data_IF_483640930197
#
_entry.id   IF_483640930197
#
_cell.length_a   1.000
_cell.length_b   1.000
_cell.length_c   1.000
_cell.angle_alpha   90.00
_cell.angle_beta   90.00
_cell.angle_gamma   90.00
#
_symmetry.space_group_name_H-M   'P 1'
#
loop_
_entity.id
_entity.type
_entity.pdbx_description
1 polymer ?
#
# COMPACT_ATOMS: atom_id res chain seq x y z
N UNK A 1 17.72 15.47 16.92
CA UNK A 1 17.73 14.20 16.85
C UNK A 1 16.82 13.02 16.85
N UNK A 2 16.69 12.32 15.98
CA UNK A 2 15.69 11.02 15.48
C UNK A 2 14.87 10.73 16.68
N UNK A 3 13.62 10.70 17.26
CA UNK A 3 12.47 10.34 18.12
C UNK A 3 12.00 9.24 17.48
N UNK A 4 12.18 8.01 18.03
CA UNK A 4 11.88 6.68 17.87
C UNK A 4 10.43 6.49 18.88
N UNK A 5 9.36 6.41 17.90
CA UNK A 5 7.86 6.40 18.71
C UNK A 5 7.38 4.89 18.32
N UNK A 6 6.67 4.42 19.46
CA UNK A 6 5.93 2.85 19.35
C UNK A 6 4.63 3.05 19.68
N UNK A 7 4.36 3.90 20.36
CA UNK A 7 2.56 3.99 20.69
C UNK A 7 2.05 4.70 19.94
N UNK A 8 0.87 3.69 19.89
CA UNK A 8 -0.37 4.33 19.01
C UNK A 8 -0.61 6.11 19.10
N UNK A 9 -0.88 6.57 20.33
CA UNK A 9 -1.70 8.04 20.65
C UNK A 9 -0.27 8.88 20.16
N UNK A 10 0.88 8.50 20.14
CA UNK A 10 2.13 9.78 19.91
C UNK A 10 2.58 9.46 18.00
N UNK A 11 2.40 8.26 17.77
CA UNK A 11 2.32 7.90 16.11
C UNK A 11 1.06 8.71 15.58
N UNK A 12 -0.17 9.24 16.05
CA UNK A 12 -1.00 9.56 15.59
C UNK A 12 -1.04 11.25 15.40
N UNK A 13 -0.51 11.62 16.76
CA UNK A 13 -0.45 13.19 17.15
C UNK A 13 0.78 13.60 15.71
N UNK A 14 2.00 12.52 15.56
CA UNK A 14 2.55 13.16 14.82
C UNK A 14 1.95 13.29 12.69
N UNK A 15 1.43 11.90 12.72
CA UNK A 15 0.41 11.77 11.37
C UNK A 15 -0.48 13.22 11.66
N UNK A 16 -1.34 13.71 12.52
CA UNK A 16 -2.04 14.97 12.44
C UNK A 16 -1.35 15.49 12.32
N UNK A 17 0.10 16.26 12.66
CA UNK A 17 0.96 17.43 12.00
C UNK A 17 1.39 17.66 10.24
N UNK A 18 1.47 16.38 9.41
CA UNK A 18 2.00 16.19 8.58
C UNK A 18 1.00 16.88 7.36
N UNK A 19 1.92 17.11 6.47
CA UNK A 19 1.09 17.87 5.07
C UNK A 19 -0.72 17.13 4.76
N UNK A 20 0.03 15.62 4.39
CA UNK A 20 -0.63 14.55 4.26
C UNK A 20 -0.35 12.96 4.65
N UNK A 21 -1.43 11.62 4.26
CA UNK A 21 -0.56 10.25 4.75
C UNK A 21 -1.63 9.45 4.02
N UNK A 22 -1.22 8.43 3.78
CA UNK A 22 -2.29 7.53 3.52
C UNK A 22 -2.24 6.10 4.52
N UNK A 23 -3.01 5.36 4.49
CA UNK A 23 -3.39 4.25 5.38
C UNK A 23 -2.30 3.59 5.54
N UNK A 24 -1.36 3.17 4.90
CA UNK A 24 0.09 2.85 4.68
C UNK A 24 0.80 3.10 5.78
N UNK A 25 0.43 4.70 6.03
CA UNK A 25 1.52 5.07 7.22
C UNK A 25 0.74 4.84 8.72
N UNK A 26 -0.07 4.25 8.87
CA UNK A 26 -0.99 4.69 10.20
C UNK A 26 -0.60 3.42 10.72
N UNK A 27 -0.66 3.10 12.31
CA UNK A 27 0.00 2.38 13.46
C UNK A 27 -0.91 1.20 13.09
N UNK A 28 -2.39 1.18 12.71
CA UNK A 28 -3.08 0.26 12.96
C UNK A 28 -2.84 -0.85 12.10
N UNK A 29 -2.41 -0.47 10.72
CA UNK A 29 -2.06 -1.00 9.70
C UNK A 29 -0.64 -1.55 9.65
N UNK A 30 0.20 -1.01 10.74
CA UNK A 30 1.90 -1.67 10.81
C UNK A 30 1.27 -2.79 11.65
N UNK A 31 0.49 -2.12 12.81
CA UNK A 31 0.49 -3.85 13.89
C UNK A 31 -0.19 -4.60 13.02
N UNK A 32 -1.12 -4.61 12.22
CA UNK A 32 -1.44 -6.09 11.65
C UNK A 32 -0.83 -6.28 10.62
N UNK A 33 0.21 -5.65 9.74
CA UNK A 33 1.06 -6.24 8.78
C UNK A 33 2.44 -6.89 9.79
N UNK A 34 2.98 -6.75 11.04
CA UNK A 34 4.11 -6.69 10.88
C UNK A 34 3.97 -8.84 11.63
N UNK A 35 5.31 -9.17 11.93
CA UNK A 35 5.89 -10.52 12.41
C UNK A 35 5.37 -9.91 13.83
N UNK A 36 5.70 -11.94 14.36
CA UNK A 36 5.50 -11.49 16.15
C UNK A 36 6.97 -11.12 16.22
N UNK A 37 8.39 -11.61 15.66
CA UNK A 37 9.24 -10.97 16.42
C UNK A 37 9.83 -9.49 15.57
N UNK A 38 8.89 -9.34 14.83
CA UNK A 38 9.08 -7.75 14.41
C UNK A 38 8.37 -6.51 15.09
N UNK A 39 9.56 -5.33 15.24
CA UNK A 39 8.81 -4.15 15.86
C UNK A 39 8.75 -2.95 14.84
N UNK A 40 7.23 -2.56 15.04
CA UNK A 40 6.90 -1.54 14.39
C UNK A 40 7.49 0.05 15.03
N UNK A 41 7.88 0.60 13.78
CA UNK A 41 8.52 2.00 14.45
C UNK A 41 8.01 3.44 13.70
N UNK A 42 7.88 4.28 14.01
CA UNK A 42 7.77 5.93 13.16
C UNK A 42 9.22 6.78 13.63
N UNK A 43 9.86 6.99 13.06
CA UNK A 43 11.21 7.94 12.72
C UNK A 43 10.67 8.96 12.93
N UNK A 44 10.54 9.62 13.73
CA UNK A 44 10.06 11.43 13.65
C UNK A 44 11.62 12.22 13.50
N UNK A 45 12.18 13.41 12.91
CA UNK A 45 13.11 14.05 12.48
C UNK A 45 11.87 15.38 12.92
N UNK A 46 12.38 16.56 13.94
CA UNK A 46 11.69 17.73 14.13
C UNK A 46 12.81 18.57 14.43
N UNK A 47 13.03 19.61 13.44
CA UNK A 47 13.70 21.18 13.67
C UNK A 47 12.92 22.09 13.22
N UNK A 48 13.02 23.17 13.72
CA UNK A 48 12.46 24.15 13.17
C UNK A 48 10.97 24.21 13.03
N UNK A 49 10.59 24.73 11.12
CA UNK A 49 9.31 24.29 11.22
C UNK A 49 8.98 23.28 10.37
N UNK A 50 10.39 22.05 10.19
CA UNK A 50 10.40 21.05 9.30
C UNK A 50 9.77 19.89 10.48
N UNK A 51 9.00 18.98 9.87
CA UNK A 51 8.99 17.75 10.45
C UNK A 51 8.96 16.62 9.11
N UNK A 52 9.73 14.90 9.86
CA UNK A 52 9.46 14.51 8.70
C UNK A 52 9.23 13.30 9.90
N UNK A 53 8.70 12.41 9.24
CA UNK A 53 8.29 10.93 9.94
C UNK A 53 8.54 9.94 8.92
N UNK A 54 8.91 8.92 9.02
CA UNK A 54 9.01 7.39 8.47
C UNK A 54 8.18 6.14 8.99
N UNK A 55 7.20 5.67 8.70
CA UNK A 55 7.25 4.97 9.51
C UNK A 55 7.98 3.38 8.64
N UNK A 56 7.93 2.55 9.77
CA UNK A 56 8.91 1.42 9.56
C UNK A 56 8.96 0.49 10.19
N UNK A 57 9.35 -0.99 9.60
CA UNK A 57 9.19 -2.11 10.40
C UNK A 57 10.79 -2.37 11.17
N UNK A 58 11.25 -2.43 12.28
CA UNK A 58 12.08 -3.36 12.36
C UNK A 58 12.15 -4.82 12.21
N UNK A 59 13.23 -5.25 11.93
CA UNK A 59 13.00 -7.05 11.54
C UNK A 59 14.91 -7.47 11.86
N UNK A 60 14.45 -8.54 13.10
CA UNK A 60 15.98 -9.16 13.54
C UNK A 60 16.59 -10.13 12.54
N UNK A 61 17.67 -9.87 12.34
CA UNK A 61 18.38 -10.99 10.90
C UNK A 61 18.95 -12.50 11.83
N UNK A 62 18.45 -13.39 11.61
CA UNK A 62 18.52 -14.85 12.59
C UNK A 62 19.79 -15.05 12.48
N UNK A 63 20.41 -15.46 13.39
CA UNK A 63 21.70 -15.79 14.28
C UNK A 63 22.46 -14.72 14.46
N UNK A 64 22.23 -13.61 14.29
CA UNK A 64 22.86 -12.36 14.54
C UNK A 64 21.92 -11.47 15.46
N UNK A 65 23.35 -10.35 15.94
CA UNK A 65 22.79 -9.14 16.45
C UNK A 65 21.88 -8.14 15.55
N UNK A 66 22.23 -7.87 14.75
CA UNK A 66 21.85 -7.37 13.62
C UNK A 66 19.81 -7.42 13.42
N UNK A 67 19.91 -6.23 12.93
CA UNK A 67 18.65 -5.67 12.07
C UNK A 67 18.65 -5.14 10.92
N UNK A 68 17.47 -5.24 10.06
CA UNK A 68 17.39 -4.85 8.71
C UNK A 68 15.89 -3.73 8.52
N UNK A 69 15.48 -2.72 8.09
CA UNK A 69 13.99 -2.02 8.32
C UNK A 69 13.41 -2.24 6.63
N UNK A 70 12.47 -2.80 6.76
CA UNK A 70 11.51 -2.54 5.49
C UNK A 70 10.19 -1.40 5.84
N UNK A 71 9.32 -1.32 4.45
CA UNK A 71 8.12 -0.62 5.19
C UNK A 71 7.02 -1.99 5.39
N UNK A 72 6.00 -1.55 5.61
CA UNK A 72 4.87 -2.06 5.18
C UNK A 72 4.88 -2.70 4.09
N UNK A 73 4.01 -3.82 3.62
CA UNK A 73 3.10 -4.35 2.11
C UNK A 73 2.26 -2.94 1.47
N UNK A 74 2.83 -2.07 1.37
CA UNK A 74 2.35 -1.00 0.24
C UNK A 74 3.33 0.31 -0.12
N UNK A 75 3.01 1.51 0.21
CA UNK A 75 3.39 2.41 -0.13
C UNK A 75 3.44 3.46 0.83
N UNK A 76 4.55 3.54 1.79
CA UNK A 76 4.63 3.87 3.45
C UNK A 76 5.66 4.97 3.20
N UNK A 77 6.63 5.38 2.55
CA UNK A 77 7.51 6.49 2.31
C UNK A 77 7.89 6.99 3.87
N UNK A 78 8.37 8.14 3.13
CA UNK A 78 8.40 9.64 4.38
C UNK A 78 7.30 10.64 4.03
N UNK A 79 6.99 10.97 5.39
CA UNK A 79 5.29 12.14 5.46
C UNK A 79 6.26 13.34 5.84
N UNK A 80 5.75 14.44 5.96
CA UNK A 80 6.43 15.49 6.47
C UNK A 80 5.16 16.63 6.94
N UNK A 81 5.79 17.84 6.50
CA UNK A 81 5.43 18.98 7.12
C UNK A 81 6.41 19.87 6.23
N UNK A 82 5.98 21.31 5.31
CA UNK A 82 6.81 22.42 5.23
C UNK A 82 7.93 21.50 4.51
N UNK A 83 7.88 20.83 4.07
CA UNK A 83 9.23 20.83 2.89
C UNK A 83 9.29 20.48 1.53
N UNK A 84 10.06 21.50 1.12
CA UNK A 84 10.29 21.83 -0.53
C UNK A 84 11.16 21.38 -1.07
N UNK A 85 11.28 21.51 -2.54
CA UNK A 85 12.52 21.44 -3.55
C UNK A 85 13.74 21.86 -3.09
N UNK A 86 13.96 22.41 -2.19
CA UNK A 86 14.75 23.52 -1.74
C UNK A 86 15.21 23.01 -0.44
N UNK A 87 14.76 21.83 0.60
CA UNK A 87 15.26 21.51 1.59
C UNK A 87 16.36 21.16 1.79
N UNK A 88 17.18 21.18 2.81
CA UNK A 88 18.50 21.40 3.47
C UNK A 88 18.16 19.66 4.14
N UNK A 89 18.52 18.29 3.78
CA UNK A 89 18.51 17.31 4.42
C UNK A 89 19.65 16.84 5.20
N UNK A 90 20.88 17.90 5.60
CA UNK A 90 21.63 17.43 5.83
C UNK A 90 22.10 16.75 7.29
N UNK A 91 21.16 17.73 8.04
CA UNK A 91 20.91 17.42 9.74
C UNK A 91 20.22 16.04 9.99
N UNK A 92 19.29 15.82 9.02
CA UNK A 92 18.31 14.86 8.99
C UNK A 92 18.95 13.31 8.50
N UNK A 93 19.73 13.84 7.86
CA UNK A 93 20.77 12.51 7.11
C UNK A 93 21.79 12.01 8.25
N UNK A 94 22.74 13.21 9.22
CA UNK A 94 23.57 12.99 9.97
C UNK A 94 22.77 12.29 10.90
N UNK A 95 21.87 12.62 11.55
CA UNK A 95 21.24 11.78 12.94
C UNK A 95 20.60 10.72 12.96
N UNK A 96 19.82 10.61 11.25
CA UNK A 96 19.24 9.54 10.86
C UNK A 96 20.52 8.32 10.77
N UNK A 97 21.67 8.31 10.02
CA UNK A 97 22.77 7.48 10.01
C UNK A 97 23.14 7.02 11.52
N UNK A 98 23.38 8.03 12.36
CA UNK A 98 23.61 7.86 13.61
C UNK A 98 22.60 6.85 14.48
N UNK A 99 21.52 7.70 14.27
CA UNK A 99 20.12 6.22 14.77
C UNK A 99 20.19 4.61 14.38
N UNK A 100 20.67 4.81 13.17
CA UNK A 100 20.68 3.61 12.68
C UNK A 100 21.97 2.96 12.69
N UNK A 101 23.07 3.51 12.53
CA UNK A 101 23.92 2.89 13.04
C UNK A 101 24.24 2.19 14.65
N UNK A 102 23.49 3.18 15.47
CA UNK A 102 23.26 3.21 16.96
C UNK A 102 22.54 1.71 17.10
N UNK A 103 21.82 1.39 16.50
CA UNK A 103 20.49 0.33 16.24
C UNK A 103 21.10 -0.82 16.19
N UNK A 104 22.64 -0.79 15.18
CA UNK A 104 22.96 -2.17 14.74
C UNK A 104 22.02 -2.41 13.72
N UNK A 105 21.76 -1.30 12.47
CA UNK A 105 20.32 -1.69 11.22
C UNK A 105 21.57 -1.61 10.30
N UNK A 106 21.75 -2.65 8.95
CA UNK A 106 22.39 -2.98 8.14
C UNK A 106 21.83 -2.16 6.97
N UNK A 107 20.55 -2.64 6.83
CA UNK A 107 19.82 -1.94 5.19
C UNK A 107 18.58 -1.62 5.70
N UNK A 108 18.10 -0.35 4.81
CA UNK A 108 16.92 0.58 4.97
C UNK A 108 15.88 -0.27 3.35
N UNK A 109 14.46 -0.41 3.78
CA UNK A 109 14.50 -0.31 2.04
C UNK A 109 12.75 0.55 3.06
N UNK A 110 12.26 0.91 1.47
CA UNK A 110 10.47 1.70 1.59
C UNK A 110 10.16 1.56 0.33
N UNK A 111 9.16 1.41 0.08
CA UNK A 111 8.26 1.88 -1.07
C UNK A 111 7.92 3.25 -0.44
N UNK A 112 7.90 4.30 -2.05
CA UNK A 112 7.65 5.67 -1.39
C UNK A 112 6.44 5.94 -2.62
N UNK A 113 5.20 6.64 -1.51
CA UNK A 113 3.72 7.06 -1.73
C UNK A 113 3.67 7.90 -3.14
N UNK A 114 3.13 7.16 -4.20
CA UNK A 114 3.03 7.99 -5.39
C UNK A 114 2.24 9.29 -5.07
N UNK A 115 1.47 9.59 -4.19
CA UNK A 115 0.62 10.94 -4.37
C UNK A 115 1.35 11.75 -3.00
N UNK A 116 2.55 11.46 -2.76
CA UNK A 116 2.73 12.24 -1.29
C UNK A 116 4.01 12.72 -1.73
N UNK A 117 3.81 14.04 -2.15
CA UNK A 117 5.47 14.67 -2.98
C UNK A 117 6.44 14.98 -1.87
N UNK A 118 7.93 15.70 -2.53
CA UNK A 118 9.10 15.60 -1.34
C UNK A 118 9.43 14.47 -0.96
N UNK A 119 9.25 13.23 -1.15
CA UNK A 119 9.85 12.24 -0.58
C UNK A 119 11.16 11.84 -1.12
N UNK A 120 11.58 12.14 -2.13
CA UNK A 120 12.86 12.06 -3.02
C UNK A 120 13.57 13.40 -2.81
N UNK A 121 12.80 14.31 -1.78
CA UNK A 121 13.90 15.71 -1.67
C UNK A 121 14.35 15.17 -0.29
N UNK A 122 13.26 14.21 1.04
CA UNK A 122 14.10 14.03 2.28
C UNK A 122 15.08 12.81 2.04
N UNK A 123 15.22 12.42 0.76
CA UNK A 123 15.62 11.27 0.64
C UNK A 123 17.13 11.13 -0.21
N UNK A 124 17.13 12.58 -0.48
CA UNK A 124 18.45 12.73 -1.21
C UNK A 124 19.71 12.35 -1.30
N UNK A 125 20.58 12.06 -1.51
CA UNK A 125 21.99 11.56 -0.75
C UNK A 125 21.78 10.53 0.09
N UNK A 126 20.50 9.63 0.43
CA UNK A 126 20.88 8.92 1.63
C UNK A 126 20.08 7.41 0.93
N UNK A 127 21.25 6.69 0.09
CA UNK A 127 21.06 5.63 -0.41
C UNK A 127 20.52 5.87 -1.87
N UNK A 128 19.47 5.19 -2.35
CA UNK A 128 19.24 5.11 -3.78
C UNK A 128 17.51 5.05 -3.86
N UNK A 129 17.55 5.74 -4.91
CA UNK A 129 15.84 6.08 -4.87
C UNK A 129 15.38 6.07 -6.84
N UNK A 130 15.08 4.41 -6.53
CA UNK A 130 15.13 4.02 -8.11
C UNK A 130 13.10 4.45 -8.05
N UNK A 131 13.16 4.27 -9.60
CA UNK A 131 11.83 4.53 -9.83
C UNK A 131 11.75 3.22 -10.56
N UNK A 132 10.44 2.32 -10.24
CA UNK A 132 10.56 0.71 -10.26
C UNK A 132 9.44 0.73 -11.75
N UNK A 133 7.85 1.47 -11.31
CA UNK A 133 6.67 0.99 -12.05
C UNK A 133 6.18 1.77 -11.28
N UNK A 134 4.79 1.83 -12.36
CA UNK A 134 3.22 3.19 -12.47
C UNK A 134 2.51 2.19 -11.56
N UNK A 135 2.07 3.09 -10.90
CA UNK A 135 0.39 2.85 -10.77
C UNK A 135 -0.64 3.44 -10.99
N UNK A 136 -1.41 2.81 -12.29
CA UNK A 136 -2.71 3.13 -12.65
C UNK A 136 -3.91 3.88 -11.35
N UNK A 137 -4.10 5.35 -11.30
CA UNK A 137 -5.44 5.43 -10.80
C UNK A 137 -6.58 6.15 -11.15
N UNK A 138 -7.28 6.38 -10.95
CA UNK A 138 -8.39 7.78 -11.11
C UNK A 138 -8.13 8.93 -10.44
N UNK A 139 -8.16 10.29 -11.43
CA UNK A 139 -8.16 11.46 -10.82
C UNK A 139 -9.60 11.66 -10.27
N UNK A 140 -10.24 11.95 -9.41
CA UNK A 140 -11.60 12.23 -8.79
C UNK A 140 -11.41 13.91 -8.79
N UNK A 141 -10.64 14.39 -8.76
CA UNK A 141 -10.68 15.71 -9.09
C UNK A 141 -12.09 16.43 -10.42
N UNK A 142 -11.88 15.35 -11.52
CA UNK A 142 -12.81 15.61 -12.80
C UNK A 142 -14.43 15.24 -12.04
N UNK A 143 -15.36 15.69 -13.31
CA UNK A 143 -16.80 15.59 -13.08
C UNK A 143 -16.57 14.25 -13.36
N UNK A 144 -17.40 13.54 -12.54
CA UNK A 144 -17.88 12.15 -12.76
C UNK A 144 -18.12 11.58 -14.57
N UNK A 145 -18.92 12.51 -15.36
CA UNK A 145 -18.62 12.34 -16.62
C UNK A 145 -17.39 11.98 -17.64
N UNK A 146 -16.04 12.97 -17.10
CA UNK A 146 -15.06 13.30 -17.61
C UNK A 146 -14.61 12.28 -17.00
N UNK A 147 -14.31 11.49 -15.92
CA UNK A 147 -13.53 10.44 -15.48
C UNK A 147 -14.07 8.94 -16.37
N UNK A 148 -15.50 8.83 -16.56
CA UNK A 148 -16.30 7.68 -17.07
C UNK A 148 -15.93 7.92 -18.60
N UNK A 149 -15.32 8.96 -19.51
CA UNK A 149 -14.93 9.02 -20.89
C UNK A 149 -13.69 8.00 -20.96
N UNK A 150 -12.95 8.41 -20.13
CA UNK A 150 -11.29 7.87 -19.64
C UNK A 150 -11.21 5.55 -20.07
N UNK A 151 -12.94 5.89 -19.63
CA UNK A 151 -12.57 4.15 -19.42
C UNK A 151 -12.86 3.76 -21.04
N UNK A 152 -12.42 2.18 -21.36
CA UNK A 152 -12.23 1.63 -22.53
C UNK A 152 -13.79 1.41 -23.02
N UNK A 153 -14.30 1.51 -24.12
CA UNK A 153 -15.48 1.48 -24.42
C UNK A 153 -15.97 -0.30 -24.27
N UNK A 154 -14.92 -1.32 -24.40
CA UNK A 154 -15.89 -2.38 -23.61
C UNK A 154 -15.87 -2.53 -22.00
N UNK A 155 -15.21 -2.37 -21.17
CA UNK A 155 -15.08 -2.11 -19.78
C UNK A 155 -16.53 -1.43 -19.60
N UNK A 156 -17.38 0.31 -19.99
CA UNK A 156 -18.55 0.54 -20.25
C UNK A 156 -19.77 -0.66 -20.32
N UNK A 157 -19.63 -1.20 -21.51
CA UNK A 157 -20.55 -2.34 -21.46
C UNK A 157 -20.82 -3.13 -20.31
N UNK A 158 -19.09 -3.70 -19.77
CA UNK A 158 -19.12 -4.83 -19.17
C UNK A 158 -20.34 -4.26 -17.93
N UNK A 159 -19.79 -2.90 -17.25
CA UNK A 159 -20.17 -2.48 -15.76
C UNK A 159 -22.14 -2.61 -16.38
N UNK A 160 -22.32 -1.92 -17.82
CA UNK A 160 -24.09 -1.82 -17.81
C UNK A 160 -24.23 -3.10 -17.61
N UNK A 161 -23.64 -4.23 -18.12
CA UNK A 161 -24.26 -5.81 -17.83
C UNK A 161 -24.03 -5.99 -16.38
N UNK A 162 -23.37 -5.56 -15.77
CA UNK A 162 -23.05 -6.01 -13.98
C UNK A 162 -24.11 -5.12 -13.23
N UNK A 163 -24.45 -3.74 -13.47
CA UNK A 163 -25.22 -3.36 -12.88
C UNK A 163 -27.00 -3.33 -13.11
N UNK A 164 -27.22 -4.65 -14.45
CA UNK A 164 -28.76 -5.17 -14.38
C UNK A 164 -28.49 -6.40 -13.32
N UNK A 165 -27.54 -7.12 -13.47
CA UNK A 165 -27.60 -8.45 -13.06
C UNK A 165 -27.09 -9.01 -11.65
N UNK A 166 -26.72 -7.36 -10.93
CA UNK A 166 -26.42 -7.50 -9.24
C UNK A 166 -26.71 -6.50 -8.93
N UNK A 167 -26.68 -6.81 -7.49
CA UNK A 167 -27.00 -5.68 -6.58
C UNK A 167 -25.72 -4.94 -5.59
N UNK A 168 -25.32 -3.87 -5.56
CA UNK A 168 -24.01 -3.53 -4.61
C UNK A 168 -24.51 -3.30 -3.38
N UNK A 169 -23.78 -3.98 -2.31
CA UNK A 169 -24.41 -3.58 -0.80
C UNK A 169 -22.74 -3.32 0.02
N UNK A 170 -23.23 -2.59 0.84
CA UNK A 170 -21.65 -2.41 2.03
C UNK A 170 -21.73 -3.63 2.84
N UNK A 171 -21.02 -4.36 3.18
CA UNK A 171 -20.80 -5.30 3.73
C UNK A 171 -21.06 -4.84 5.53
N UNK A 172 -21.76 -5.06 6.49
CA UNK A 172 -21.85 -4.60 7.43
C UNK A 172 -22.11 -5.86 8.52
N UNK A 173 -22.07 -6.97 8.93
CA UNK A 173 -21.64 -8.00 9.12
C UNK A 173 -20.78 -9.29 8.96
N UNK A 174 -20.88 -10.20 10.03
CA UNK A 174 -19.81 -11.16 10.32
C UNK A 174 -19.69 -12.10 8.80
N UNK A 175 -20.66 -12.59 8.79
CA UNK A 175 -21.20 -13.40 7.67
C UNK A 175 -21.05 -12.77 6.08
N UNK A 176 -21.00 -11.95 6.05
CA UNK A 176 -20.69 -10.52 4.79
C UNK A 176 -19.26 -10.99 4.45
N UNK A 177 -18.41 -10.91 5.31
CA UNK A 177 -16.95 -10.63 5.79
C UNK A 177 -16.56 -11.76 5.17
N UNK A 178 -17.14 -12.94 5.64
CA UNK A 178 -16.57 -14.16 5.83
C UNK A 178 -16.89 -14.97 4.18
N UNK A 179 -17.77 -14.25 3.66
CA UNK A 179 -18.48 -14.58 2.39
C UNK A 179 -17.33 -13.96 1.90
N UNK A 180 -17.11 -12.61 1.60
CA UNK A 180 -15.92 -11.72 1.17
C UNK A 180 -14.22 -12.66 1.43
N UNK A 181 -14.15 -13.22 2.33
CA UNK A 181 -13.06 -14.18 2.67
C UNK A 181 -12.74 -15.28 2.12
N UNK A 182 -14.31 -15.88 1.58
CA UNK A 182 -14.49 -17.07 0.73
C UNK A 182 -14.23 -16.64 -0.97
N UNK A 183 -14.62 -15.86 -1.05
CA UNK A 183 -14.31 -14.96 -2.55
C UNK A 183 -12.97 -15.20 -3.00
N UNK A 184 -12.57 -14.53 -1.74
CA UNK A 184 -10.92 -14.12 -1.94
C UNK A 184 -9.69 -15.30 -2.07
N UNK A 185 -10.17 -16.12 -1.32
CA UNK A 185 -9.73 -17.55 -1.58
C UNK A 185 -9.72 -18.45 -2.48
N UNK A 186 -10.95 -18.63 -2.71
CA UNK A 186 -11.18 -19.07 -4.39
C UNK A 186 -10.56 -18.24 -5.48
N UNK A 187 -10.49 -16.54 -5.38
CA UNK A 187 -10.04 -15.87 -6.37
C UNK A 187 -8.36 -15.90 -6.60
N UNK A 188 -7.56 -16.11 -5.45
CA UNK A 188 -6.06 -16.61 -5.20
C UNK A 188 -5.66 -17.81 -5.49
N UNK A 189 -6.59 -18.94 -5.25
CA UNK A 189 -6.51 -20.31 -5.68
C UNK A 189 -6.40 -20.22 -7.00
N UNK A 190 -7.51 -19.99 -7.64
CA UNK A 190 -7.89 -19.63 -9.47
C UNK A 190 -6.84 -19.37 -10.01
N UNK A 191 -5.69 -17.93 -9.64
CA UNK A 191 -4.95 -17.02 -10.44
C UNK A 191 -3.30 -17.72 -9.25
N UNK A 192 -3.08 -18.90 -9.11
CA UNK A 192 -2.44 -19.21 -8.44
C UNK A 192 -1.25 -18.52 -7.50
N UNK A 193 -1.82 -17.70 -6.65
CA UNK A 193 -0.86 -16.63 -6.23
C UNK A 193 -0.43 -17.35 -5.45
N UNK A 194 1.10 -16.50 -4.99
CA UNK A 194 1.68 -16.96 -3.93
C UNK A 194 1.60 -17.12 -2.54
N UNK A 195 2.08 -17.58 -1.60
CA UNK A 195 1.36 -17.87 -0.06
C UNK A 195 1.71 -16.26 0.83
N UNK A 196 2.33 -16.10 0.21
CA UNK A 196 2.12 -14.86 1.11
C UNK A 196 0.66 -13.54 0.60
N UNK A 197 0.31 -14.27 -0.55
CA UNK A 197 -1.52 -13.45 -0.48
C UNK A 197 -2.40 -14.02 -0.24
N UNK A 198 -2.27 -15.44 1.28
CA UNK A 198 -3.52 -16.22 1.51
C UNK A 198 -3.12 -15.52 3.09
N UNK A 199 -3.47 -14.37 3.01
CA UNK A 199 -4.14 -13.62 4.82
C UNK A 199 -5.00 -15.10 5.82
N UNK A 200 -4.32 -14.67 6.59
CA UNK A 200 -5.43 -15.46 7.45
C UNK A 200 -6.95 -15.02 8.09
N UNK A 201 -7.90 -15.27 8.20
CA UNK A 201 -8.87 -14.70 8.63
C UNK A 201 -9.21 -13.57 9.82
N UNK A 202 -8.23 -13.70 10.39
CA UNK A 202 -7.86 -12.55 11.94
C UNK A 202 -7.47 -11.70 10.97
N UNK A 203 -6.55 -11.50 9.98
CA UNK A 203 -6.28 -10.12 9.19
C UNK A 203 -7.63 -9.73 8.96
N UNK A 204 -8.44 -10.03 8.24
CA UNK A 204 -9.44 -8.96 7.56
C UNK A 204 -10.07 -8.34 8.73
N UNK A 205 -10.65 -9.31 9.48
CA UNK A 205 -11.48 -9.10 10.41
C UNK A 205 -10.45 -7.86 11.26
N UNK A 206 -9.54 -7.93 11.66
CA UNK A 206 -8.61 -7.03 12.47
C UNK A 206 -8.24 -5.65 11.47
N UNK A 207 -8.27 -5.74 10.01
CA UNK A 207 -8.13 -4.56 8.88
C UNK A 207 -9.43 -3.52 8.84
N UNK A 208 -10.73 -4.63 9.40
CA UNK A 208 -11.80 -3.80 9.45
C UNK A 208 -11.96 -3.13 10.97
N UNK A 209 -11.43 -3.41 11.67
CA UNK A 209 -11.90 -3.06 12.95
C UNK A 209 -10.82 -1.61 13.41
N UNK A 210 -9.80 -1.39 12.35
CA UNK A 210 -8.57 -0.40 12.44
C UNK A 210 -9.72 1.05 12.47
N UNK A 211 -9.14 2.04 13.19
CA UNK A 211 -9.86 3.45 13.37
C UNK A 211 -9.01 4.30 12.43
N UNK A 212 -7.26 4.24 12.11
CA UNK A 212 -7.02 5.10 11.28
C UNK A 212 -6.93 5.43 10.37
N UNK A 213 -7.94 4.22 9.52
CA UNK A 213 -8.55 5.14 8.33
C UNK A 213 -10.13 3.87 8.06
N UNK A 214 -10.51 4.79 7.11
CA UNK A 214 -11.70 4.07 6.57
C UNK A 214 -11.59 3.11 5.77
N UNK A 215 -12.28 1.68 5.75
CA UNK A 215 -12.35 1.00 5.12
C UNK A 215 -13.69 0.44 4.42
N UNK A 216 -14.01 0.58 2.97
CA UNK A 216 -15.07 0.01 2.74
C UNK A 216 -15.18 -1.36 1.86
N UNK A 217 -15.89 -2.57 2.23
CA UNK A 217 -16.07 -3.83 1.94
C UNK A 217 -17.08 -3.57 1.00
N UNK A 218 -17.08 -3.70 -0.48
CA UNK A 218 -18.43 -3.57 -1.09
C UNK A 218 -18.42 -4.80 -1.60
N UNK A 219 -19.68 -5.89 -1.80
CA UNK A 219 -19.79 -6.62 -2.64
C UNK A 219 -21.00 -6.39 -3.61
N UNK A 220 -20.77 -7.41 -4.25
CA UNK A 220 -21.58 -7.85 -5.39
C UNK A 220 -22.94 -9.04 -5.15
N UNK A 221 -24.03 -8.91 -5.33
CA UNK A 221 -25.22 -10.16 -5.11
C UNK A 221 -25.60 -9.97 -6.55
N UNK A 222 -25.49 -11.28 -6.60
CA UNK A 222 -26.14 -11.88 -7.93
C UNK A 222 -27.98 -11.57 -8.01
N UNK A 223 -28.74 -11.03 -8.91
CA UNK A 223 -29.75 -10.85 -8.64
C UNK A 223 -30.89 -11.88 -8.97
N UNK A 224 -30.45 -13.42 -9.66
CA UNK A 224 -31.22 -14.87 -10.01
C UNK A 224 -31.02 -15.42 -8.79
N UNK A 225 -29.54 -15.53 -8.37
CA UNK A 225 -29.23 -16.38 -7.74
C UNK A 225 -29.00 -15.81 -5.92
N UNK A 226 -29.16 -14.20 -6.06
CA UNK A 226 -28.96 -13.69 -4.19
C UNK A 226 -27.56 -14.56 -3.57
N UNK A 227 -26.85 -14.69 -4.38
CA UNK A 227 -25.68 -15.27 -3.71
C UNK A 227 -24.76 -13.67 -4.04
N UNK A 228 -23.45 -13.80 -3.16
CA UNK A 228 -22.71 -13.04 -2.84
C UNK A 228 -21.79 -13.56 -4.06
N UNK A 229 -21.28 -13.05 -4.98
CA UNK A 229 -20.89 -13.03 -6.21
C UNK A 229 -18.88 -12.60 -6.66
N UNK A 230 -18.69 -11.38 -5.86
CA UNK A 230 -17.66 -10.34 -5.63
C UNK A 230 -18.03 -10.02 -4.46
N UNK A 231 -16.47 -9.15 -3.98
CA UNK A 231 -16.51 -8.04 -3.43
C UNK A 231 -14.81 -7.75 -3.37
N UNK A 232 -14.86 -6.29 -3.21
CA UNK A 232 -13.45 -5.35 -3.07
C UNK A 232 -13.61 -4.71 -2.04
N UNK A 233 -12.49 -4.50 -0.85
CA UNK A 233 -12.09 -3.87 -0.22
C UNK A 233 -11.07 -2.65 -0.57
N UNK A 234 -12.06 -1.62 -0.57
CA UNK A 234 -11.37 -0.59 -0.69
C UNK A 234 -11.10 0.33 0.42
N UNK A 235 -9.91 1.15 0.87
CA UNK A 235 -9.52 2.06 2.32
C UNK A 235 -8.82 3.28 1.56
N UNK A 236 -9.75 4.30 2.16
CA UNK A 236 -10.03 5.81 2.68
C UNK A 236 -9.09 6.37 3.58
N UNK A 237 -8.18 7.14 3.52
CA UNK A 237 -7.39 7.94 4.22
C UNK A 237 -6.79 9.67 3.69
N UNK A 238 -7.23 10.51 4.41
CA UNK A 238 -7.34 11.75 3.91
C UNK A 238 -7.74 12.00 2.54
N UNK A 239 -7.29 12.44 1.27
CA UNK A 239 -7.65 12.14 0.12
C UNK A 239 -7.47 10.89 -0.96
N UNK A 240 -7.16 10.12 -0.38
CA UNK A 240 -6.77 8.77 -0.96
C UNK A 240 -7.07 7.76 -1.31
N UNK A 241 -8.11 7.03 -1.78
CA UNK A 241 -8.71 5.80 -2.04
C UNK A 241 -7.60 4.33 -2.46
N UNK A 242 -7.50 3.79 -2.45
CA UNK A 242 -6.82 2.79 -2.23
C UNK A 242 -7.87 1.01 -2.77
N UNK A 243 -7.88 0.78 -3.74
CA UNK A 243 -7.96 -0.51 -4.16
C UNK A 243 -7.45 -1.75 -3.47
N UNK A 244 -7.33 -2.25 -2.30
CA UNK A 244 -6.58 -3.08 -1.65
C UNK A 244 -6.50 -4.80 -1.88
N UNK A 245 -7.45 -5.33 -1.70
CA UNK A 245 -8.17 -6.84 -1.88
C UNK A 245 -9.22 -6.91 -2.69
N UNK A 246 -9.04 -7.91 -3.84
CA UNK A 246 -10.43 -8.22 -4.56
C UNK A 246 -10.84 -9.58 -4.38
N UNK A 247 -12.38 -9.97 -4.88
CA UNK A 247 -12.12 -11.65 -5.65
C UNK A 247 -13.42 -11.60 -6.76
N UNK A 248 -13.49 -12.33 -6.96
CA UNK A 248 -14.63 -12.74 -7.68
C UNK A 248 -14.54 -14.36 -8.15
N UNK A 249 -16.44 -15.02 -7.65
CA UNK A 249 -16.21 -16.52 -7.81
C UNK A 249 -16.42 -17.08 -9.60
N UNK A 250 -15.46 -17.98 -9.55
CA UNK A 250 -14.87 -18.39 -10.78
C UNK A 250 -16.71 -18.29 -11.78
N UNK A 251 -17.51 -19.19 -11.02
CA UNK A 251 -18.60 -18.97 -12.34
C UNK A 251 -19.20 -17.99 -12.39
N UNK A 252 -18.53 -17.09 -12.11
CA UNK A 252 -19.56 -15.43 -12.04
C UNK A 252 -18.22 -14.37 -13.01
N UNK A 253 -17.36 -15.02 -13.34
CA UNK A 253 -16.43 -14.23 -13.84
C UNK A 253 -17.09 -13.87 -15.49
N UNK A 254 -17.86 -14.34 -15.98
CA UNK A 254 -18.76 -13.63 -17.10
C UNK A 254 -19.41 -12.55 -16.89
N UNK A 255 -19.92 -12.18 -15.54
CA UNK A 255 -20.50 -10.99 -15.23
C UNK A 255 -19.76 -9.67 -15.13
N UNK A 256 -18.47 -9.83 -14.53
CA UNK A 256 -17.58 -9.08 -14.27
C UNK A 256 -17.87 -7.81 -13.31
N UNK A 257 -18.27 -8.66 -12.16
CA UNK A 257 -18.63 -7.81 -11.13
C UNK A 257 -18.09 -6.77 -10.47
N UNK A 258 -16.50 -6.76 -10.52
CA UNK A 258 -15.22 -6.19 -9.89
C UNK A 258 -15.56 -4.46 -10.77
N UNK A 259 -15.71 -4.47 -11.98
CA UNK A 259 -15.46 -3.76 -12.55
C UNK A 259 -16.71 -2.29 -12.27
N UNK A 260 -18.39 -3.46 -11.63
CA UNK A 260 -18.63 -2.26 -11.39
C UNK A 260 -18.59 -1.58 -9.99
N UNK A 261 -17.95 -2.79 -9.07
CA UNK A 261 -17.23 -2.23 -7.99
C UNK A 261 -16.77 -0.97 -7.66
N UNK A 262 -15.67 -1.19 -8.70
CA UNK A 262 -14.83 -0.71 -8.53
C UNK A 262 -15.31 1.00 -9.59
N UNK A 263 -16.18 0.68 -10.48
CA UNK A 263 -17.09 2.32 -10.58
C UNK A 263 -18.18 3.07 -10.11
N UNK A 264 -18.06 1.84 -9.29
CA UNK A 264 -19.04 2.61 -7.55
C UNK A 264 -18.62 3.02 -6.43
N UNK A 265 -16.98 2.63 -6.37
CA UNK A 265 -16.36 3.31 -5.50
C UNK A 265 -16.15 4.97 -6.15
N UNK A 266 -15.80 4.81 -7.06
CA UNK A 266 -15.20 6.22 -7.96
C UNK A 266 -16.68 6.70 -7.64
N UNK A 267 -17.47 6.41 -8.01
CA UNK A 267 -18.70 7.77 -7.25
C UNK A 267 -18.83 8.42 -6.29
N UNK A 268 -18.53 7.06 -5.11
CA UNK A 268 -19.00 7.12 -3.68
C UNK A 268 -17.70 8.49 -3.62
N UNK A 269 -16.65 7.92 -3.78
CA UNK A 269 -15.38 8.20 -3.46
C UNK A 269 -15.12 9.84 -3.91
N UNK A 270 -15.49 10.25 -5.36
CA UNK A 270 -16.05 11.43 -5.64
C UNK A 270 -16.55 12.59 -5.16
N UNK A 271 -17.90 12.08 -4.86
CA UNK A 271 -18.87 12.71 -3.71
C UNK A 271 -18.69 13.18 -2.51
N UNK A 272 -17.49 12.31 -1.79
CA UNK A 272 -16.42 12.35 -0.34
C UNK A 272 -15.15 12.85 -0.74
N UNK A 273 -15.06 13.81 -1.68
CA UNK A 273 -13.99 15.06 -2.34
C UNK A 273 -12.34 14.20 -2.10
N UNK A 274 -12.91 13.12 -2.22
CA UNK A 274 -11.74 12.40 -2.70
C UNK A 274 -10.44 13.09 -3.87
N UNK A 275 -9.51 12.72 -3.72
CA UNK A 275 -8.71 13.10 -4.89
C UNK A 275 -7.97 11.82 -5.76
N UNK A 276 -7.56 10.98 -5.63
CA UNK A 276 -7.02 9.68 -5.88
C UNK A 276 -8.06 8.14 -6.00
N UNK A 277 -8.02 7.54 -6.97
CA UNK A 277 -9.13 6.39 -6.60
C UNK A 277 -7.36 5.35 -7.30
N UNK A 278 -6.70 5.15 -6.20
CA UNK A 278 -5.48 4.32 -6.95
C UNK A 278 -5.95 2.86 -7.13
N UNK A 279 -5.53 2.43 -8.04
CA UNK A 279 -6.25 0.67 -8.29
C UNK A 279 -5.12 -0.30 -8.41
N UNK A 280 -3.81 0.93 -8.47
CA UNK A 280 -2.31 -0.02 -8.09
C UNK A 280 -1.64 -0.56 -9.73
N UNK A 281 -0.29 -1.09 -9.30
CA UNK A 281 0.02 -1.43 -10.23
C UNK A 281 -0.44 -3.07 -11.18
N UNK A 282 0.81 -3.42 -11.91
CA UNK A 282 1.11 -4.64 -12.33
C UNK A 282 1.60 -6.04 -11.57
N UNK A 283 1.67 -7.19 -11.28
CA UNK A 283 2.29 -8.14 -10.59
C UNK A 283 4.04 -7.77 -10.93
N UNK A 284 4.90 -7.54 -9.84
CA UNK A 284 6.31 -7.51 -10.27
C UNK A 284 6.41 -6.54 -11.25
N UNK A 285 5.94 -5.62 -11.27
CA UNK A 285 5.95 -4.29 -11.99
C UNK A 285 6.37 -4.58 -13.55
N UNK A 286 5.66 -5.51 -14.00
CA UNK A 286 5.57 -5.98 -15.26
C UNK A 286 3.89 -5.16 -15.77
N UNK A 287 4.46 -5.20 -17.49
CA UNK A 287 3.07 -4.79 -18.36
C UNK A 287 2.40 -6.25 -18.64
N UNK A 288 1.67 -7.03 -17.58
CA UNK A 288 0.77 -7.76 -17.19
C UNK A 288 -0.61 -7.63 -17.50
N UNK A 289 -1.22 -8.67 -17.10
CA UNK A 289 -3.08 -8.65 -17.66
C UNK A 289 -3.49 -8.15 -16.62
N UNK A 290 -3.29 -8.08 -15.49
CA UNK A 290 -3.36 -7.20 -14.19
C UNK A 290 -3.39 -5.90 -14.14
N UNK A 291 -2.11 -4.86 -14.67
CA UNK A 291 -2.18 -3.43 -14.91
C UNK A 291 -3.08 -3.31 -16.66
N UNK A 292 -2.92 -4.26 -17.61
CA UNK A 292 -4.40 -3.99 -18.32
C UNK A 292 -5.47 -3.50 -18.03
N UNK A 293 -5.38 -4.79 -17.01
CA UNK A 293 -7.24 -4.37 -16.56
C UNK A 293 -7.02 -3.06 -16.17
N UNK A 294 -6.58 -2.43 -14.88
CA UNK A 294 -6.17 -1.31 -14.09
C UNK A 294 -6.43 -0.23 -15.30
N UNK A 295 -5.72 -0.01 -16.57
CA UNK A 295 -5.25 0.92 -17.50
C UNK A 295 -6.64 1.32 -18.41
N UNK A 296 -7.63 -0.20 -18.15
CA UNK A 296 -8.89 -0.01 -18.61
C UNK A 296 -10.14 0.92 -17.95
N UNK A 297 -9.48 1.09 -17.16
CA UNK A 297 -10.43 2.46 -16.16
C UNK A 297 -9.90 3.71 -16.54
N UNK A 298 -8.08 3.81 -16.29
CA UNK A 298 -7.78 5.09 -16.56
C UNK A 298 -6.50 5.18 -17.53
N UNK A 299 -6.22 5.90 -18.22
CA UNK A 299 -4.21 6.41 -18.64
C UNK A 299 -3.69 6.94 -17.74
N UNK A 300 -4.15 7.64 -16.74
CA UNK A 300 -3.29 8.25 -15.98
C UNK A 300 -2.79 7.42 -14.86
N UNK A 301 -0.84 7.54 -14.78
CA UNK A 301 -0.14 6.75 -14.23
C UNK A 301 0.56 7.90 -13.31
N UNK A 302 0.64 7.48 -12.07
CA UNK A 302 1.95 7.99 -11.16
C UNK A 302 2.84 6.94 -10.71
N UNK A 303 4.10 7.88 -11.03
CA UNK A 303 5.45 6.07 -10.26
C UNK A 303 5.82 6.51 -9.09
N UNK A 304 6.11 5.11 -8.60
CA UNK A 304 6.23 5.10 -7.27
C UNK A 304 8.11 4.55 -7.65
N UNK A 305 8.54 4.98 -6.27
CA UNK A 305 9.96 4.72 -6.49
C UNK A 305 10.17 3.96 -5.34
N UNK A 306 11.33 3.38 -5.37
CA UNK A 306 11.92 2.05 -4.08
C UNK A 306 13.09 3.10 -3.72
N UNK A 307 12.99 3.28 -2.40
CA UNK A 307 14.20 3.92 -1.54
C UNK A 307 14.89 2.32 -1.00
N UNK A 308 16.16 2.53 -1.25
CA UNK A 308 17.42 1.58 -0.37
C UNK A 308 18.51 1.96 0.10
N UNK A 309 18.82 1.69 0.99
CA UNK A 309 19.83 2.02 1.89
C UNK A 309 20.49 0.81 2.46
N UNK A 310 21.68 1.21 2.03
CA UNK A 310 23.06 0.19 2.93
C UNK A 310 23.79 0.98 3.91
N UNK A 311 23.27 0.51 5.30
CA UNK A 311 24.02 1.59 6.14
C UNK A 311 25.48 0.83 6.53
N UNK A 312 25.32 -0.08 7.12
CA UNK A 312 26.74 -1.05 7.32
C UNK A 312 26.99 -1.64 5.99
N UNK A 313 28.09 -1.39 5.20
CA UNK A 313 28.13 -2.28 3.91
C UNK A 313 29.47 -3.28 4.56
N UNK A 314 30.53 -3.36 5.33
CA UNK A 314 30.55 -4.60 6.19
C UNK A 314 30.06 -5.34 6.30
N UNK A 315 29.11 -5.34 7.44
CA UNK A 315 28.15 -6.35 7.64
C UNK A 315 27.14 -6.42 6.43
N UNK A 316 26.89 -6.04 5.64
CA UNK A 316 25.83 -6.23 4.99
C UNK A 316 26.63 -7.52 3.79
N UNK A 317 28.17 -7.30 3.51
CA UNK A 317 28.59 -7.74 2.57
C UNK A 317 29.21 -9.45 3.49
N UNK A 318 29.27 -9.41 4.19
CA UNK A 318 29.34 -10.62 5.23
C UNK A 318 27.97 -11.45 5.17
N UNK A 319 26.92 -10.91 5.73
CA UNK A 319 25.45 -11.39 5.41
C UNK A 319 25.31 -12.09 3.98
N UNK A 320 25.71 -11.67 3.29
CA UNK A 320 25.54 -11.50 1.62
C UNK A 320 26.35 -12.90 1.80
N UNK A 321 27.77 -13.18 1.86
CA UNK A 321 28.75 -14.51 1.69
C UNK A 321 27.98 -15.83 2.57
N UNK A 322 27.17 -15.11 3.55
CA UNK A 322 26.66 -16.25 4.79
C UNK A 322 25.67 -17.09 4.25
N UNK A 323 24.65 -16.28 3.39
CA UNK A 323 23.26 -17.09 2.57
C UNK A 323 23.61 -17.49 1.86
N UNK A 324 25.11 -17.69 1.07
CA UNK A 324 25.29 -17.88 -0.31
C UNK A 324 24.35 -17.13 -1.63
N UNK A 325 24.00 -16.13 -1.13
CA UNK A 325 23.05 -15.10 -1.92
C UNK A 325 23.32 -14.55 -3.14
N UNK A 326 23.51 -15.19 -4.22
CA UNK A 326 23.99 -14.62 -5.54
C UNK A 326 23.18 -13.76 -6.30
N UNK A 327 23.37 -12.52 -6.83
CA UNK A 327 22.54 -11.58 -7.53
C UNK A 327 21.08 -12.37 -7.72
N UNK A 328 20.36 -12.15 -6.50
CA UNK A 328 18.83 -11.41 -6.36
C UNK A 328 18.68 -9.97 -7.07
N UNK A 329 17.38 -10.10 -7.96
CA UNK A 329 16.90 -8.94 -7.72
C UNK A 329 16.02 -8.33 -6.33
N UNK A 330 15.75 -8.87 -5.46
CA UNK A 330 15.74 -8.39 -3.78
C UNK A 330 16.46 -7.90 -3.12
N UNK A 331 15.88 -6.60 -2.57
CA UNK A 331 16.45 -6.35 -2.02
C UNK A 331 16.02 -6.26 0.34
N UNK A 332 16.54 -6.42 1.05
CA UNK A 332 17.94 -6.93 0.98
C UNK A 332 18.30 -8.13 0.29
N UNK A 333 19.64 -7.95 -0.14
CA UNK A 333 20.04 -9.10 -1.14
C UNK A 333 20.19 -10.33 -0.33
N UNK A 334 20.84 -10.22 1.07
CA UNK A 334 21.39 -11.54 1.89
C UNK A 334 19.60 -12.15 2.29
N UNK A 335 18.41 -11.71 1.92
CA UNK A 335 16.92 -12.14 2.52
C UNK A 335 16.41 -12.80 1.44
N UNK A 336 16.95 -12.94 0.03
CA UNK A 336 16.69 -13.67 -0.93
C UNK A 336 16.57 -15.11 -1.23
N UNK A 337 17.02 -16.05 -0.35
CA UNK A 337 17.03 -16.88 0.28
C UNK A 337 15.67 -17.54 0.87
#
# INVERSE_FOLDING_TARGET
MIKEITSKQEWDNVLSKVDTYDFYHTYDYHTISKQEDEKCVLLQFEKDNYLIAIPLIIRPIKGTDYFDITSVYGYSGPVSKNISYNFNNTQFITEFKEYLFNKKIVSVFSRLNPFISHQKDILKNLGDCEDLSSVVFIDLTNDIEVQRQGYQRRIKSHINKSRRLCTIKKAQTQEEIEAFIDIYYENMNRVDAEDSYYFDKDYFFNFLKCNDFETDLLLAIDNETNQYISGVMFVKTNQIVQYHLSGTKTDFLNIMPVKMLIDEMRILATNEDCKYLNLGGGLGSKEDSLLRFKKSFSKELETFSLWKYIVDVDVYKKLLSKNEATNSNYFPAYRSS
#
